data_IF_106170301757
#
_entry.id   IF_106170301757
#
_cell.length_a   1.000
_cell.length_b   1.000
_cell.length_c   1.000
_cell.angle_alpha   90.00
_cell.angle_beta   90.00
_cell.angle_gamma   90.00
#
_symmetry.space_group_name_H-M   'P 1'
#
loop_
_entity.id
_entity.type
_entity.pdbx_description
1 polymer ?
#
# COMPACT_ATOMS: atom_id res chain seq x y z
N UNK A 1 -19.51 -1.06 -0.60
CA UNK A 1 -19.38 -2.23 -0.32
C UNK A 1 -20.07 -3.06 -1.38
N UNK A 2 -20.83 -2.35 -2.20
CA UNK A 2 -21.85 -3.50 -2.99
C UNK A 2 -21.13 -3.92 -4.44
N UNK A 3 -19.69 -2.72 -4.72
CA UNK A 3 -19.02 -2.78 -5.72
C UNK A 3 -18.44 -4.00 -5.75
N UNK A 4 -17.17 -3.96 -4.50
CA UNK A 4 -16.42 -4.46 -4.17
C UNK A 4 -16.54 -6.06 -3.80
N UNK A 5 -17.91 -6.18 -3.27
CA UNK A 5 -18.79 -7.67 -2.82
C UNK A 5 -19.23 -8.24 -4.29
N UNK A 6 -19.64 -7.59 -5.16
CA UNK A 6 -20.06 -7.69 -6.21
C UNK A 6 -18.92 -8.61 -7.31
N UNK A 7 -17.93 -7.48 -7.24
CA UNK A 7 -16.54 -7.67 -8.26
C UNK A 7 -15.94 -9.54 -7.14
N UNK A 8 -15.83 -9.32 -6.07
CA UNK A 8 -15.80 -10.47 -5.30
C UNK A 8 -16.13 -11.86 -5.76
N UNK A 9 -17.68 -12.20 -5.77
CA UNK A 9 -18.04 -12.79 -6.43
C UNK A 9 -17.42 -13.83 -7.53
N UNK A 10 -17.64 -15.08 -7.61
CA UNK A 10 -17.09 -16.59 -8.08
C UNK A 10 -17.13 -15.79 -10.00
N UNK A 11 -18.23 -15.40 -9.63
CA UNK A 11 -18.75 -15.47 -11.49
C UNK A 11 -18.23 -14.25 -11.84
N UNK A 12 -18.05 -13.51 -11.28
CA UNK A 12 -17.52 -12.47 -11.97
C UNK A 12 -16.03 -12.01 -11.56
N UNK A 13 -15.66 -12.95 -10.69
CA UNK A 13 -14.14 -13.14 -10.74
C UNK A 13 -13.33 -13.81 -12.13
N UNK A 14 -14.81 -14.73 -12.38
CA UNK A 14 -13.64 -15.39 -13.70
C UNK A 14 -14.48 -15.15 -14.65
N UNK A 15 -14.92 -14.01 -15.03
CA UNK A 15 -15.49 -13.14 -16.07
C UNK A 15 -14.35 -12.51 -16.09
N UNK A 16 -13.63 -11.24 -15.02
CA UNK A 16 -12.92 -10.51 -15.00
C UNK A 16 -11.68 -10.85 -15.49
N UNK A 17 -11.31 -12.46 -15.29
CA UNK A 17 -9.56 -12.73 -15.41
C UNK A 17 -9.54 -13.09 -16.76
N UNK A 18 -8.91 -12.59 -17.12
CA UNK A 18 -8.16 -12.05 -18.70
C UNK A 18 -7.03 -13.06 -19.05
N UNK A 19 -6.15 -12.91 -18.29
CA UNK A 19 -5.04 -13.34 -18.81
C UNK A 19 -3.77 -13.65 -17.08
N UNK A 20 -2.73 -14.52 -17.17
CA UNK A 20 -2.25 -15.01 -16.29
C UNK A 20 -1.20 -14.67 -16.27
N UNK A 21 -0.28 -13.57 -15.35
CA UNK A 21 0.50 -12.62 -15.51
C UNK A 21 1.73 -13.26 -14.75
N UNK A 22 3.34 -13.73 -15.54
CA UNK A 22 4.50 -14.19 -14.33
C UNK A 22 5.39 -13.42 -14.36
N UNK A 23 6.11 -13.11 -13.76
CA UNK A 23 7.21 -11.99 -13.48
C UNK A 23 8.21 -12.66 -14.60
N UNK A 24 8.48 -12.97 -16.06
CA UNK A 24 9.97 -14.04 -16.47
C UNK A 24 11.46 -13.38 -16.24
N UNK A 25 12.24 -13.49 -15.77
CA UNK A 25 13.37 -13.18 -15.39
C UNK A 25 14.17 -12.85 -16.71
N UNK A 26 14.13 -13.57 -17.86
CA UNK A 26 14.17 -13.55 -19.12
C UNK A 26 13.89 -12.53 -19.84
N UNK A 27 12.61 -11.84 -20.02
CA UNK A 27 12.11 -10.92 -20.54
C UNK A 27 13.19 -9.48 -19.64
N UNK A 28 12.93 -9.54 -18.12
CA UNK A 28 13.37 -8.37 -17.13
C UNK A 28 14.63 -8.14 -17.33
N UNK A 29 15.92 -9.28 -18.01
CA UNK A 29 17.12 -9.64 -18.51
C UNK A 29 17.36 -8.56 -19.61
N UNK A 30 16.36 -8.82 -20.79
CA UNK A 30 16.55 -8.34 -22.13
C UNK A 30 16.09 -7.24 -22.02
N UNK A 31 15.10 -6.44 -21.25
CA UNK A 31 15.37 -5.08 -20.88
C UNK A 31 16.53 -4.28 -20.99
N UNK A 32 17.66 -4.83 -19.65
CA UNK A 32 19.20 -4.07 -19.41
C UNK A 32 19.83 -4.37 -20.55
N UNK A 33 19.84 -4.98 -22.23
CA UNK A 33 20.43 -5.23 -22.99
C UNK A 33 19.83 -4.37 -24.48
N UNK A 34 18.46 -4.25 -24.39
CA UNK A 34 17.90 -3.22 -25.98
C UNK A 34 16.85 -2.50 -24.78
N UNK A 35 16.93 -1.84 -24.04
CA UNK A 35 16.51 -0.87 -23.42
C UNK A 35 14.75 -0.75 -23.86
N UNK A 36 14.12 -1.87 -24.47
CA UNK A 36 12.61 -2.35 -24.68
C UNK A 36 12.06 -2.63 -23.05
N UNK A 37 11.24 -1.76 -22.86
CA UNK A 37 9.94 -1.42 -21.70
C UNK A 37 9.31 -3.05 -21.59
N UNK A 38 9.84 -3.80 -20.01
CA UNK A 38 9.10 -5.21 -19.73
C UNK A 38 7.84 -4.83 -19.95
N UNK A 39 6.60 -6.18 -20.72
CA UNK A 39 5.93 -6.49 -21.02
C UNK A 39 4.94 -6.45 -19.14
N UNK A 40 4.25 -4.56 -18.79
CA UNK A 40 3.91 -4.21 -17.95
C UNK A 40 2.15 -5.17 -17.91
N UNK A 41 1.79 -5.90 -16.74
CA UNK A 41 0.69 -6.47 -16.59
C UNK A 41 -0.69 -5.56 -17.10
N UNK A 42 -1.53 -5.76 -17.80
CA UNK A 42 -2.70 -5.31 -18.25
C UNK A 42 -3.82 -4.91 -17.23
N UNK A 43 -4.04 -3.40 -16.72
CA UNK A 43 -4.81 -2.86 -16.21
C UNK A 43 -6.35 -2.24 -16.22
N UNK A 44 -7.15 -2.78 -15.69
CA UNK A 44 -8.15 -2.27 -15.73
C UNK A 44 -8.55 -0.63 -15.28
N UNK A 45 -8.82 0.50 -15.77
CA UNK A 45 -8.69 1.98 -15.11
C UNK A 45 -9.14 2.75 -13.98
N UNK A 46 -9.99 1.00 -13.32
CA UNK A 46 -10.58 1.22 -11.75
C UNK A 46 -10.61 0.28 -11.26
N UNK A 47 -10.37 -0.89 -12.17
CA UNK A 47 -10.81 -2.66 -11.65
C UNK A 47 -9.44 -3.24 -11.51
N UNK A 48 -8.68 -2.32 -11.34
CA UNK A 48 -7.24 -3.12 -10.89
C UNK A 48 -6.59 -3.92 -12.56
N UNK A 49 -5.51 -5.33 -11.88
CA UNK A 49 -5.40 -5.90 -12.97
C UNK A 49 -6.06 -7.12 -13.74
N UNK A 50 -5.80 -7.51 -14.77
CA UNK A 50 -6.51 -8.38 -15.72
C UNK A 50 -6.54 -9.44 -15.06
N UNK A 51 -5.21 -9.96 -14.35
CA UNK A 51 -4.56 -11.04 -13.45
C UNK A 51 -5.44 -10.93 -12.61
N UNK A 52 -6.25 -11.74 -11.63
CA UNK A 52 -7.14 -11.95 -11.06
C UNK A 52 -6.19 -12.65 -9.54
N UNK A 53 -5.28 -13.52 -9.66
CA UNK A 53 -4.37 -13.69 -8.89
C UNK A 53 -3.80 -12.80 -8.28
N UNK A 54 -3.05 -12.22 -9.64
CA UNK A 54 -1.98 -10.76 -9.51
C UNK A 54 -2.69 -9.83 -8.38
N UNK A 55 -3.97 -9.38 -8.91
CA UNK A 55 -4.29 -8.75 -7.98
C UNK A 55 -5.17 -9.09 -6.21
N UNK A 56 -4.79 -10.19 -6.05
CA UNK A 56 -5.21 -10.63 -5.02
C UNK A 56 -3.89 -10.97 -3.98
N UNK A 57 -2.90 -10.91 -5.00
CA UNK A 57 -1.38 -11.00 -3.95
C UNK A 57 -1.01 -9.13 -3.72
N UNK A 58 -1.53 -8.42 -4.74
CA UNK A 58 -1.19 -6.93 -4.55
C UNK A 58 -2.42 -6.42 -3.39
N UNK A 59 -3.49 -6.84 -3.16
CA UNK A 59 -3.99 -6.28 -1.75
C UNK A 59 -3.85 -7.09 -0.60
N UNK A 60 -2.77 -7.78 -1.03
CA UNK A 60 -2.31 -8.81 0.53
C UNK A 60 -0.95 -7.59 0.84
N UNK A 61 -0.36 -7.42 -0.55
CA UNK A 61 1.17 -6.71 -0.27
C UNK A 61 0.86 -5.40 0.30
N UNK A 62 -0.44 -4.77 0.27
CA UNK A 62 -0.86 -3.54 0.19
C UNK A 62 -1.79 -3.26 1.58
N UNK A 63 -2.27 -4.36 2.39
CA UNK A 63 -2.73 -4.40 3.76
C UNK A 63 -1.56 -4.41 4.70
N UNK A 64 -0.47 -5.10 4.34
CA UNK A 64 1.01 -5.51 5.41
C UNK A 64 1.77 -4.20 5.11
N UNK A 65 1.76 -3.49 3.66
CA UNK A 65 2.58 -2.34 3.78
C UNK A 65 2.05 -0.80 4.57
N UNK A 66 1.06 -1.50 4.06
CA UNK A 66 -0.36 -0.29 4.57
C UNK A 66 -0.23 0.01 5.60
N UNK A 67 -0.32 -1.09 7.08
CA UNK A 67 -0.85 -1.22 7.93
C UNK A 67 -0.64 0.18 9.10
N UNK A 68 0.33 0.49 9.51
CA UNK A 68 0.82 2.13 10.12
C UNK A 68 0.04 2.97 9.34
N UNK A 69 -0.40 3.49 8.38
CA UNK A 69 -1.29 4.26 7.78
C UNK A 69 -2.90 3.81 7.92
N UNK A 70 -3.15 2.41 8.34
CA UNK A 70 -4.70 2.25 8.39
C UNK A 70 -4.27 3.10 9.84
N UNK A 71 -3.62 2.36 10.61
CA UNK A 71 -3.55 2.72 12.08
C UNK A 71 -3.93 4.03 12.47
N UNK A 72 -2.92 4.71 11.79
CA UNK A 72 -2.68 6.27 12.00
C UNK A 72 -4.05 7.02 11.62
N UNK A 73 -4.94 6.35 10.50
CA UNK A 73 -5.93 7.04 9.78
C UNK A 73 -7.13 6.51 10.66
N UNK A 74 -7.27 5.25 11.19
CA UNK A 74 -8.09 4.79 12.23
C UNK A 74 -7.92 6.01 13.68
N UNK A 75 -6.68 6.49 14.18
CA UNK A 75 -6.51 7.11 15.47
C UNK A 75 -7.12 8.50 14.80
N UNK A 76 -6.71 8.88 13.99
CA UNK A 76 -7.16 10.68 13.53
C UNK A 76 -8.20 10.65 13.36
N UNK A 77 -9.01 9.89 13.03
CA UNK A 77 -10.80 9.37 12.84
C UNK A 77 -11.44 9.92 14.13
N UNK A 78 -10.53 8.91 15.23
CA UNK A 78 -11.72 8.90 16.75
C UNK A 78 -10.52 10.54 16.89
N UNK A 79 -9.26 10.64 16.97
CA UNK A 79 -9.43 12.15 17.28
C UNK A 79 -10.11 12.95 17.09
N UNK A 80 -10.46 13.20 15.76
CA UNK A 80 -11.12 13.91 14.96
C UNK A 80 -12.90 14.00 15.60
N UNK A 81 -13.47 12.71 15.93
CA UNK A 81 -14.66 12.50 16.31
C UNK A 81 -14.87 13.08 17.47
N UNK A 82 -13.59 12.77 18.34
CA UNK A 82 -13.86 13.69 19.44
C UNK A 82 -13.88 15.25 20.18
N UNK A 83 -12.73 15.46 19.16
CA UNK A 83 -13.00 17.15 18.79
C UNK A 83 -14.26 17.74 18.31
N UNK A 84 -15.17 17.11 17.47
CA UNK A 84 -16.46 17.21 17.19
C UNK A 84 -17.38 17.17 18.37
N UNK A 85 -17.35 16.14 18.84
CA UNK A 85 -18.37 15.67 20.49
C UNK A 85 -17.80 16.78 21.60
N UNK A 86 -16.32 17.11 21.51
CA UNK A 86 -16.17 18.09 22.50
C UNK A 86 -16.19 19.25 22.43
N UNK A 87 -16.28 19.97 21.08
CA UNK A 87 -16.65 21.31 20.65
C UNK A 87 -18.12 21.71 21.00
N UNK A 88 -18.79 20.53 20.48
CA UNK A 88 -20.58 20.69 20.43
C UNK A 88 -20.95 21.08 22.29
N UNK A 89 -20.22 19.81 23.02
CA UNK A 89 -20.23 19.81 24.84
C UNK A 89 -20.27 21.64 24.98
N UNK A 90 -19.11 21.82 24.55
CA UNK A 90 -18.69 23.59 24.98
C UNK A 90 -19.41 24.56 24.39
N UNK A 91 -20.06 24.23 23.34
CA UNK A 91 -21.45 24.81 22.73
C UNK A 91 -22.44 24.97 23.72
N UNK A 92 -23.02 23.74 23.74
CA UNK A 92 -24.13 23.56 24.93
C UNK A 92 -23.84 23.92 26.78
N UNK A 93 -22.88 24.12 26.80
CA UNK A 93 -22.08 24.25 28.40
C UNK A 93 -22.69 25.88 28.49
N UNK A 94 -21.82 26.65 27.16
CA UNK A 94 -21.83 27.87 27.51
C UNK A 94 -23.04 28.37 26.72
N UNK A 95 -24.11 27.71 26.67
CA UNK A 95 -25.50 28.64 25.84
C UNK A 95 -26.33 28.15 27.29
N UNK A 96 -26.12 27.11 28.20
CA UNK A 96 -27.07 26.54 29.24
C UNK A 96 -27.43 27.32 30.03
N UNK A 97 -26.42 28.57 30.73
CA UNK A 97 -27.38 29.61 31.43
C UNK A 97 -27.98 30.59 30.79
N UNK A 98 -27.89 31.04 29.65
CA UNK A 98 -28.84 31.51 28.65
C UNK A 98 -30.04 31.54 27.97
N UNK A 99 -30.56 30.08 28.64
CA UNK A 99 -31.87 29.82 28.41
C UNK A 99 -32.49 28.97 29.26
N UNK A 100 -33.33 29.55 30.19
CA UNK A 100 -33.48 28.95 31.48
C UNK A 100 -34.78 27.95 30.99
N UNK A 101 -35.37 27.77 30.30
CA UNK A 101 -36.48 26.64 29.38
C UNK A 101 -35.60 25.33 29.24
N UNK A 102 -34.74 25.29 29.18
CA UNK A 102 -33.65 24.13 28.49
C UNK A 102 -33.16 23.10 29.33
N UNK A 103 -34.02 22.69 30.58
CA UNK A 103 -33.20 23.00 31.81
C UNK A 103 -33.43 21.08 32.03
N UNK A 104 -33.36 20.57 30.56
CA UNK A 104 -33.64 18.59 30.60
C UNK A 104 -32.12 18.24 30.66
N UNK A 105 -31.64 17.88 31.85
CA UNK A 105 -30.27 17.13 31.76
C UNK A 105 -30.09 15.46 31.25
N UNK A 106 -31.15 15.30 31.11
CA UNK A 106 -31.50 14.50 30.43
C UNK A 106 -31.33 14.62 29.04
N UNK A 107 -32.04 15.31 28.08
CA UNK A 107 -31.60 15.49 26.29
C UNK A 107 -30.39 15.59 26.26
N UNK A 108 -29.57 16.24 27.02
CA UNK A 108 -28.53 16.39 26.58
C UNK A 108 -26.90 15.22 26.79
N UNK A 109 -27.26 14.83 27.83
CA UNK A 109 -27.28 13.44 28.09
C UNK A 109 -27.13 12.06 27.10
N UNK A 110 -28.50 12.03 26.75
CA UNK A 110 -29.01 11.33 25.49
C UNK A 110 -27.88 11.98 24.62
N UNK A 111 -27.76 13.07 23.92
CA UNK A 111 -27.16 13.85 22.90
C UNK A 111 -25.74 13.27 23.04
N UNK A 112 -24.94 13.36 24.24
CA UNK A 112 -23.69 12.81 24.76
C UNK A 112 -23.41 11.19 24.31
N UNK A 113 -24.72 10.77 24.68
CA UNK A 113 -24.59 9.19 24.70
C UNK A 113 -24.87 8.94 22.83
N UNK A 114 -25.44 9.69 22.28
CA UNK A 114 -25.82 9.10 21.00
C UNK A 114 -24.23 9.31 19.72
N UNK A 115 -23.75 10.65 20.17
CA UNK A 115 -22.27 11.00 19.83
C UNK A 115 -21.27 9.48 20.21
N UNK A 116 -21.02 9.45 21.54
CA UNK A 116 -20.57 8.02 21.94
C UNK A 116 -20.96 6.81 21.10
N UNK A 117 -21.98 6.53 20.92
CA UNK A 117 -22.26 5.60 20.23
C UNK A 117 -21.86 5.31 18.96
N UNK A 118 -21.78 6.77 18.18
CA UNK A 118 -20.94 6.30 16.88
C UNK A 118 -19.44 5.82 17.31
N UNK A 119 -18.24 5.91 18.04
CA UNK A 119 -17.35 5.83 18.25
C UNK A 119 -17.06 4.36 18.11
N UNK A 120 -18.25 3.47 18.58
CA UNK A 120 -18.00 2.21 18.71
C UNK A 120 -18.02 1.25 17.36
N UNK A 121 -18.30 1.68 16.18
CA UNK A 121 -17.39 1.58 15.02
C UNK A 121 -15.63 1.31 14.79
N UNK A 122 -15.94 2.63 15.51
CA UNK A 122 -14.24 2.59 15.08
C UNK A 122 -13.29 1.86 16.31
N UNK A 123 -14.15 1.90 17.08
CA UNK A 123 -13.42 0.81 18.21
C UNK A 123 -13.13 -0.37 17.75
N UNK A 124 -14.51 -1.20 17.30
CA UNK A 124 -14.78 -2.09 17.02
C UNK A 124 -13.75 -2.26 15.48
N UNK A 125 -13.07 -1.72 14.72
CA UNK A 125 -12.19 -1.50 13.36
C UNK A 125 -10.98 -1.77 14.11
N UNK A 126 -10.62 -1.00 15.18
CA UNK A 126 -9.52 -1.06 15.78
C UNK A 126 -9.00 -2.36 16.05
N UNK A 127 -10.05 -3.12 17.09
CA UNK A 127 -10.41 -4.43 17.76
C UNK A 127 -10.28 -5.00 16.52
N UNK A 128 -10.88 -5.40 15.56
CA UNK A 128 -10.72 -6.36 14.38
C UNK A 128 -9.08 -6.11 13.67
N UNK A 129 -8.59 -5.02 12.94
CA UNK A 129 -7.72 -4.60 12.75
C UNK A 129 -6.65 -5.16 13.54
N UNK A 130 -6.50 -5.26 14.93
CA UNK A 130 -4.96 -5.77 16.12
C UNK A 130 -5.34 -7.21 15.75
N UNK A 131 -6.74 -7.74 16.11
CA UNK A 131 -7.18 -9.32 15.94
C UNK A 131 -6.48 -9.74 14.79
N UNK A 132 -6.52 -9.17 13.39
CA UNK A 132 -6.27 -9.90 12.32
C UNK A 132 -4.62 -9.89 11.74
N UNK A 133 -4.16 -8.29 12.79
CA UNK A 133 -2.44 -8.13 12.91
C UNK A 133 -1.75 -8.95 14.13
N UNK A 134 -2.72 -9.72 14.82
CA UNK A 134 -1.91 -10.69 15.66
C UNK A 134 -1.74 -12.29 14.58
N UNK A 135 -2.71 -12.29 13.78
CA UNK A 135 -2.68 -13.80 13.23
C UNK A 135 -2.28 -13.49 11.98
N UNK A 136 -1.12 -12.94 11.93
CA UNK A 136 0.02 -12.82 11.13
C UNK A 136 0.65 -14.39 10.46
N UNK A 137 -0.28 -14.95 10.24
CA UNK A 137 0.30 -16.60 9.90
C UNK A 137 -0.71 -17.18 8.78
N UNK A 138 -2.56 -16.51 8.52
CA UNK A 138 -3.28 -17.06 8.11
C UNK A 138 -3.47 -16.35 6.37
N UNK A 139 -3.05 -17.19 5.43
CA UNK A 139 -3.59 -17.27 4.23
C UNK A 139 -3.92 -15.93 3.36
N UNK A 140 -3.86 -16.59 2.02
CA UNK A 140 -4.14 -15.71 1.28
C UNK A 140 -5.83 -15.28 0.69
N UNK A 141 -6.35 -15.27 1.89
CA UNK A 141 -8.12 -14.65 1.63
C UNK A 141 -7.94 -13.66 2.56
N UNK A 142 -7.16 -13.41 3.30
CA UNK A 142 -7.17 -12.39 4.61
C UNK A 142 -6.94 -11.20 4.28
N UNK A 143 -6.47 -10.25 3.25
CA UNK A 143 -6.10 -8.97 2.30
C UNK A 143 -7.56 -8.35 2.08
N UNK A 144 -8.31 -9.59 1.60
CA UNK A 144 -9.70 -8.88 0.77
C UNK A 144 -10.58 -8.51 1.99
N UNK A 145 -10.77 -9.44 2.96
CA UNK A 145 -11.62 -8.85 3.90
C UNK A 145 -10.90 -8.03 4.80
N UNK A 146 -10.39 -7.98 4.96
CA UNK A 146 -9.46 -6.91 5.83
C UNK A 146 -10.05 -5.34 5.25
N UNK A 147 -9.96 -5.44 3.89
CA UNK A 147 -10.29 -4.18 3.03
C UNK A 147 -11.95 -4.20 3.05
N UNK A 148 -12.59 -5.28 2.92
CA UNK A 148 -13.98 -5.34 3.66
C UNK A 148 -14.39 -4.94 4.65
N UNK A 149 -14.16 -5.55 5.62
CA UNK A 149 -14.08 -5.53 7.31
C UNK A 149 -13.89 -3.41 7.30
N UNK A 150 -13.29 -2.76 6.88
CA UNK A 150 -12.59 -1.64 7.20
C UNK A 150 -13.85 -1.08 6.77
N UNK A 151 -13.67 -1.10 5.23
CA UNK A 151 -15.47 -1.16 4.12
C UNK A 151 -16.19 -1.00 4.88
N UNK A 152 -16.89 -1.95 5.47
CA UNK A 152 -17.86 -1.74 6.11
C UNK A 152 -18.05 -1.40 7.22
N UNK A 153 -17.21 -1.03 8.55
CA UNK A 153 -16.95 -0.41 9.41
C UNK A 153 -17.04 0.65 9.13
N UNK A 154 -16.49 1.71 8.23
CA UNK A 154 -16.86 2.78 7.69
C UNK A 154 -17.90 3.16 7.18
N UNK A 155 -18.27 2.12 6.27
CA UNK A 155 -19.77 2.78 5.94
C UNK A 155 -20.62 2.52 6.88
N UNK A 156 -20.69 1.86 8.15
CA UNK A 156 -21.44 2.01 9.39
C UNK A 156 -21.51 2.82 10.50
N UNK A 157 -19.85 3.44 10.41
CA UNK A 157 -19.85 4.83 11.14
C UNK A 157 -20.81 5.79 10.52
N UNK A 158 -20.22 6.21 9.16
CA UNK A 158 -20.96 6.98 8.29
C UNK A 158 -22.56 7.22 8.32
N UNK A 159 -23.60 6.04 8.65
CA UNK A 159 -24.44 5.96 8.19
C UNK A 159 -25.07 6.25 9.70
N UNK A 160 -24.06 5.78 10.59
CA UNK A 160 -24.40 5.95 12.47
C UNK A 160 -24.39 7.59 12.54
N UNK A 161 -23.44 8.59 12.10
CA UNK A 161 -23.43 9.63 11.71
C UNK A 161 -24.37 10.43 11.37
N UNK A 162 -24.68 10.01 9.97
CA UNK A 162 -25.82 10.59 9.29
C UNK A 162 -27.09 10.61 10.43
N UNK A 163 -27.19 9.58 10.25
CA UNK A 163 -28.48 9.08 10.87
C UNK A 163 -28.88 9.42 12.62
N UNK A 164 -27.30 9.95 13.68
CA UNK A 164 -27.39 10.83 14.73
C UNK A 164 -27.49 12.40 14.13
N UNK A 165 -27.09 12.82 12.97
CA UNK A 165 -27.39 14.10 12.77
C UNK A 165 -29.03 14.73 12.24
N UNK A 166 -29.47 13.58 11.64
CA UNK A 166 -30.70 13.59 11.40
C UNK A 166 -31.65 13.43 12.80
N UNK A 167 -31.60 12.44 13.63
CA UNK A 167 -32.29 12.32 14.79
C UNK A 167 -31.92 13.57 16.30
N UNK A 168 -30.58 14.22 15.72
CA UNK A 168 -30.47 15.77 16.48
C UNK A 168 -31.09 16.90 15.78
N UNK A 169 -31.60 16.75 14.48
CA UNK A 169 -32.24 17.76 13.77
C UNK A 169 -34.07 17.21 14.55
N UNK A 170 -34.58 16.54 14.31
CA UNK A 170 -35.98 16.16 14.82
C UNK A 170 -36.11 15.96 16.34
N UNK A 171 -35.14 15.27 17.54
CA UNK A 171 -35.44 15.36 18.65
C UNK A 171 -35.19 17.03 19.35
N UNK A 172 -34.09 17.98 18.88
CA UNK A 172 -33.51 19.15 19.39
C UNK A 172 -34.99 19.74 18.50
N UNK A 173 -36.06 20.51 19.13
CA UNK A 173 -36.34 21.54 18.38
C UNK A 173 -35.56 22.33 17.41
N UNK A 174 -36.24 22.48 16.39
CA UNK A 174 -35.62 23.20 15.19
C UNK A 174 -35.04 24.49 15.97
N UNK A 175 -35.55 24.73 16.73
CA UNK A 175 -35.04 26.13 17.57
C UNK A 175 -33.89 25.90 18.29
N UNK A 176 -33.28 24.92 18.75
CA UNK A 176 -31.86 24.64 19.62
C UNK A 176 -30.71 24.88 18.36
N UNK A 177 -30.95 23.72 17.55
CA UNK A 177 -29.75 23.91 16.12
C UNK A 177 -29.52 25.30 15.81
N UNK A 178 -30.89 26.18 15.48
CA UNK A 178 -30.96 27.34 14.77
C UNK A 178 -30.54 28.27 15.82
N UNK A 179 -30.19 28.05 17.02
CA UNK A 179 -29.86 28.96 18.32
C UNK A 179 -28.72 28.94 18.86
N UNK A 180 -28.04 27.34 18.30
CA UNK A 180 -26.55 27.07 18.95
C UNK A 180 -25.80 27.42 17.91
N UNK A 181 -26.18 27.41 16.13
CA UNK A 181 -25.91 27.16 15.27
C UNK A 181 -25.81 28.35 14.41
N UNK A 182 -26.87 29.47 14.41
CA UNK A 182 -27.77 30.21 13.89
C UNK A 182 -28.31 29.90 12.39
N UNK A 183 -29.23 30.48 11.73
CA UNK A 183 -29.70 30.03 10.67
C UNK A 183 -28.40 29.18 9.47
N UNK A 184 -28.74 28.32 8.81
CA UNK A 184 -28.08 27.45 8.13
C UNK A 184 -26.76 26.61 8.70
N UNK A 185 -27.34 26.27 10.14
CA UNK A 185 -26.58 24.91 10.73
C UNK A 185 -25.95 24.08 10.26
N UNK A 186 -26.56 24.05 8.24
CA UNK A 186 -26.39 22.85 8.12
C UNK A 186 -24.69 22.54 7.37
N UNK A 187 -24.27 23.81 6.92
CA UNK A 187 -23.16 24.48 6.64
C UNK A 187 -22.19 23.78 7.77
N UNK A 188 -22.43 24.11 8.84
CA UNK A 188 -21.48 24.06 10.13
C UNK A 188 -21.59 23.10 10.42
N UNK A 189 -22.03 22.13 10.31
CA UNK A 189 -22.95 20.81 10.30
C UNK A 189 -21.81 20.18 9.48
N UNK A 190 -21.92 20.45 8.40
CA UNK A 190 -20.60 19.71 7.31
C UNK A 190 -19.41 20.12 7.55
N UNK A 191 -18.63 21.16 8.22
CA UNK A 191 -17.58 21.35 8.63
C UNK A 191 -17.46 20.55 9.89
N UNK A 192 -17.70 20.56 10.82
CA UNK A 192 -17.60 19.98 12.29
C UNK A 192 -17.79 18.60 12.25
N UNK A 193 -18.59 17.73 11.70
CA UNK A 193 -18.58 16.32 11.22
C UNK A 193 -18.73 15.82 10.16
N UNK A 194 -18.83 16.20 8.71
CA UNK A 194 -18.42 16.02 7.66
C UNK A 194 -17.19 16.03 7.30
N UNK A 195 -16.49 17.07 6.76
CA UNK A 195 -14.88 17.54 6.65
C UNK A 195 -14.19 16.72 7.27
N UNK A 196 -14.23 16.64 8.60
CA UNK A 196 -12.73 15.85 9.32
C UNK A 196 -13.09 14.48 9.13
N UNK A 197 -14.23 13.79 8.92
CA UNK A 197 -13.98 12.63 8.48
C UNK A 197 -13.79 12.26 7.04
N UNK A 198 -13.91 13.27 6.47
CA UNK A 198 -13.11 12.83 4.23
C UNK A 198 -12.14 13.01 5.06
N UNK A 199 -11.19 13.95 5.93
CA UNK A 199 -9.82 14.01 5.92
C UNK A 199 -8.93 12.48 6.28
N UNK A 200 -9.49 11.97 6.67
CA UNK A 200 -8.61 10.30 7.52
C UNK A 200 -8.81 9.61 6.49
N UNK A 201 -9.53 9.82 5.24
CA UNK A 201 -9.86 8.93 3.65
C UNK A 201 -8.09 9.08 3.06
N UNK A 202 -7.53 10.62 3.69
CA UNK A 202 -5.78 10.75 3.11
C UNK A 202 -5.12 10.37 3.57
N UNK A 203 -4.57 9.96 4.60
CA UNK A 203 -4.55 8.96 5.60
C UNK A 203 -4.20 7.36 5.16
N UNK A 204 -5.36 7.25 4.80
CA UNK A 204 -5.52 5.26 4.74
C UNK A 204 -5.16 5.15 3.53
N UNK A 205 -4.35 4.39 3.76
CA UNK A 205 -4.10 3.99 2.36
C UNK A 205 -5.18 2.35 1.50
N UNK A 206 -6.07 2.42 0.96
CA UNK A 206 -6.80 1.59 0.44
C UNK A 206 -6.91 1.74 -1.21
N UNK A 207 -7.41 0.41 -1.67
CA UNK A 207 -7.57 0.70 -3.26
C UNK A 207 -8.16 1.74 -3.33
N UNK A 208 -8.01 2.26 -4.51
CA UNK A 208 -8.69 3.49 -5.08
C UNK A 208 -10.53 3.30 -5.44
N UNK A 209 -10.59 2.28 -5.69
CA UNK A 209 -12.35 1.46 -6.16
C UNK A 209 -13.40 2.01 -4.67
N UNK A 210 -12.29 1.30 -3.51
CA UNK A 210 -13.17 1.25 -2.19
C UNK A 210 -13.45 2.77 -1.38
N UNK A 211 -11.90 3.60 -1.77
CA UNK A 211 -12.42 4.97 -1.19
C UNK A 211 -13.43 6.17 -2.01
N UNK A 212 -13.71 5.30 -3.67
CA UNK A 212 -14.76 6.45 -4.71
C UNK A 212 -15.95 6.26 -3.84
N UNK A 213 -16.11 4.68 -3.64
CA UNK A 213 -17.03 4.05 -3.11
C UNK A 213 -17.48 4.93 -1.92
N UNK A 214 -16.73 4.89 -0.95
CA UNK A 214 -17.20 5.35 0.75
C UNK A 214 -17.55 7.18 0.32
N UNK A 215 -16.38 7.72 -0.64
CA UNK A 215 -16.58 9.20 -0.95
C UNK A 215 -18.02 9.28 -1.53
N UNK A 216 -18.74 8.45 -2.60
CA UNK A 216 -19.75 8.60 -3.18
C UNK A 216 -21.01 8.54 -2.08
N UNK A 217 -20.90 7.59 -1.59
CA UNK A 217 -21.95 7.45 -0.46
C UNK A 217 -21.64 8.13 0.23
N UNK A 218 -20.93 8.89 0.95
CA UNK A 218 -20.82 9.98 2.04
C UNK A 218 -21.72 11.47 1.33
N UNK A 219 -20.92 11.60 -0.49
CA UNK A 219 -21.43 12.75 -0.88
C UNK A 219 -23.13 12.31 -0.99
N UNK A 220 -23.78 11.54 -1.67
CA UNK A 220 -25.06 10.99 -1.42
C UNK A 220 -25.67 10.81 0.18
N UNK A 221 -25.30 10.84 0.89
CA UNK A 221 -25.92 11.08 2.63
C UNK A 221 -25.70 12.64 2.79
N UNK A 222 -24.99 13.00 2.88
CA UNK A 222 -25.17 14.71 3.21
C UNK A 222 -25.37 16.10 2.45
N UNK A 223 -25.05 15.29 1.42
CA UNK A 223 -25.53 16.44 0.35
C UNK A 223 -26.92 15.90 -0.56
N UNK A 224 -27.39 14.77 -0.54
CA UNK A 224 -28.72 14.43 -0.92
C UNK A 224 -29.77 13.92 0.08
N UNK A 225 -29.37 12.93 1.18
CA UNK A 225 -30.42 12.45 1.56
C UNK A 225 -30.76 13.26 3.23
N UNK A 226 -29.70 13.58 3.60
CA UNK A 226 -29.47 14.60 5.00
C UNK A 226 -30.59 15.73 4.38
N UNK A 227 -30.11 16.22 3.46
CA UNK A 227 -31.21 17.74 3.65
C UNK A 227 -32.21 17.94 2.86
N UNK A 228 -32.71 16.45 2.62
CA UNK A 228 -34.28 16.31 1.96
C UNK A 228 -35.16 15.71 3.40
N UNK A 229 -34.32 14.99 4.12
CA UNK A 229 -35.08 14.47 4.97
C UNK A 229 -34.83 16.08 6.33
N UNK A 230 -34.37 16.90 6.65
CA UNK A 230 -34.56 17.57 7.19
C UNK A 230 -35.39 18.58 6.80
N UNK A 231 -36.07 19.22 7.61
CA UNK A 231 -37.68 20.00 7.05
C UNK A 231 -37.30 21.23 6.01
N UNK A 232 -35.96 21.61 6.51
CA UNK A 232 -35.69 23.17 5.82
C UNK A 232 -34.15 23.26 5.49
N UNK A 233 -33.79 21.46 4.80
CA UNK A 233 -32.39 21.57 4.21
C UNK A 233 -31.79 22.72 3.13
N UNK A 234 -32.19 22.29 2.26
CA UNK A 234 -32.01 23.22 1.04
C UNK A 234 -33.05 24.36 1.00
N UNK A 235 -33.99 24.52 1.61
CA UNK A 235 -35.37 25.46 1.57
C UNK A 235 -34.74 26.51 2.14
N UNK A 236 -33.72 26.45 2.67
CA UNK A 236 -33.29 27.87 4.12
C UNK A 236 -32.31 28.31 3.36
N UNK A 237 -31.82 28.42 1.88
CA UNK A 237 -31.29 28.58 1.09
C UNK A 237 -32.13 29.81 0.45
N UNK A 238 -33.37 29.72 0.35
CA UNK A 238 -34.41 30.74 -0.44
C UNK A 238 -34.03 32.50 0.18
N UNK A 239 -34.54 33.20 -0.98
CA UNK A 239 -33.82 34.43 -0.52
C UNK A 239 -35.05 34.90 0.65
N UNK A 240 -36.47 34.18 1.06
CA UNK A 240 -36.89 35.01 1.69
C UNK A 240 -37.50 33.99 3.18
N UNK A 241 -36.48 33.35 2.76
CA UNK A 241 -36.45 32.20 4.52
C UNK A 241 -35.30 32.95 4.74
N UNK A 242 -33.89 33.41 4.44
CA UNK A 242 -33.27 34.07 4.42
C UNK A 242 -33.35 35.69 4.93
N UNK A 243 -34.12 36.40 4.02
CA UNK A 243 -34.41 37.58 4.94
C UNK A 243 -35.21 37.49 6.17
N UNK A 244 -36.42 36.51 5.79
CA UNK A 244 -37.41 36.80 7.19
C UNK A 244 -36.42 35.65 8.48
N UNK A 245 -35.09 35.41 8.51
CA UNK A 245 -34.69 35.01 9.88
C UNK A 245 -33.26 35.85 10.28
N UNK A 246 -32.78 36.94 8.58
CA UNK A 246 -32.05 37.81 9.36
C UNK A 246 -32.84 38.52 10.23
N UNK A 247 -34.25 39.27 9.49
CA UNK A 247 -34.64 40.28 10.57
C UNK A 247 -35.01 40.17 11.35
N UNK A 248 -35.01 39.27 12.77
CA UNK A 248 -35.25 38.40 13.72
C UNK A 248 -33.66 38.68 14.42
N UNK A 249 -32.57 38.55 14.02
CA UNK A 249 -31.48 39.26 14.75
C UNK A 249 -30.41 40.09 14.37
N UNK A 250 -30.37 40.86 13.00
CA UNK A 250 -28.99 41.79 13.02
C UNK A 250 -29.99 43.08 11.85
N UNK A 251 -30.89 43.04 11.67
CA UNK A 251 -31.62 44.01 10.62
C UNK A 251 -32.34 44.77 11.26
N UNK A 252 -32.61 45.24 12.23
CA UNK A 252 -33.35 46.16 12.76
C UNK A 252 -32.40 47.45 12.41
N UNK A 253 -31.49 47.93 11.94
CA UNK A 253 -30.77 48.92 11.53
C UNK A 253 -30.09 49.10 10.27
N UNK A 254 -30.95 48.37 9.35
CA UNK A 254 -30.43 48.68 7.84
C UNK A 254 -32.17 48.31 7.21
N UNK A 255 -32.53 49.20 7.55
CA UNK A 255 -33.98 49.48 6.85
C UNK A 255 -34.80 49.78 5.36
N UNK A 256 -33.05 49.74 4.73
CA UNK A 256 -33.29 49.73 3.14
C UNK A 256 -33.44 48.76 1.93
N UNK A 257 -34.08 48.69 1.27
CA UNK A 257 -34.45 47.31 0.31
C UNK A 257 -33.33 46.59 -0.36
N UNK A 258 -32.35 48.06 -0.74
CA UNK A 258 -31.28 47.94 -1.06
C UNK A 258 -30.32 47.02 -0.50
N UNK A 259 -30.00 47.07 0.70
CA UNK A 259 -29.37 46.76 2.05
C UNK A 259 -29.79 45.34 2.39
N UNK A 260 -31.11 44.97 2.22
CA UNK A 260 -31.63 43.47 2.40
C UNK A 260 -31.21 42.35 1.20
N UNK A 261 -30.90 43.38 0.38
CA UNK A 261 -30.40 42.09 -0.76
C UNK A 261 -28.72 41.63 -0.80
N UNK A 262 -28.33 42.85 -0.25
CA UNK A 262 -26.94 42.20 -0.19
C UNK A 262 -26.77 41.56 0.51
N UNK A 263 -27.17 41.78 1.92
CA UNK A 263 -27.22 40.76 3.55
C UNK A 263 -27.82 39.06 2.81
N UNK A 264 -28.99 39.38 1.74
CA UNK A 264 -29.30 38.02 1.83
C UNK A 264 -28.08 37.24 0.86
N UNK A 265 -27.54 37.97 -0.14
CA UNK A 265 -26.31 37.69 -1.00
C UNK A 265 -24.93 36.78 -0.43
N UNK A 266 -24.84 38.07 0.85
CA UNK A 266 -23.59 37.72 1.56
C UNK A 266 -23.99 36.32 2.56
N UNK A 267 -24.51 36.21 3.20
CA UNK A 267 -25.06 35.13 3.96
C UNK A 267 -25.49 34.06 2.89
N UNK A 268 -25.79 33.96 1.88
CA UNK A 268 -25.79 32.88 0.89
C UNK A 268 -24.56 32.45 0.61
N UNK A 269 -23.74 33.35 0.35
CA UNK A 269 -22.16 32.46 -0.22
C UNK A 269 -21.76 32.42 0.91
N UNK A 270 -21.69 32.98 2.14
CA UNK A 270 -21.12 32.18 3.76
C UNK A 270 -21.60 30.64 4.08
N UNK A 271 -23.09 30.23 3.49
CA UNK A 271 -23.60 29.06 3.59
C UNK A 271 -22.95 28.04 2.36
N UNK A 272 -22.88 28.61 0.88
CA UNK A 272 -22.52 28.19 -0.07
C UNK A 272 -20.93 27.73 -0.05
N UNK A 273 -19.98 28.38 0.87
CA UNK A 273 -18.41 27.97 0.91
C UNK A 273 -18.13 26.34 1.41
N UNK A 274 -18.49 26.39 2.86
CA UNK A 274 -18.26 24.87 3.09
C UNK A 274 -19.40 24.11 2.16
N UNK A 275 -20.19 23.90 1.04
CA UNK A 275 -20.42 23.14 0.14
C UNK A 275 -19.62 23.01 -0.75
N UNK A 276 -19.39 24.34 -1.21
CA UNK A 276 -17.76 24.20 -1.94
C UNK A 276 -16.97 23.57 -1.94
N UNK A 277 -16.16 23.62 -0.45
CA UNK A 277 -14.89 23.37 0.38
C UNK A 277 -15.50 21.84 -0.08
N UNK A 278 -16.53 21.16 0.35
CA UNK A 278 -17.15 19.44 0.38
C UNK A 278 -16.73 18.86 -0.84
N UNK A 279 -17.41 19.46 -1.83
CA UNK A 279 -17.27 19.19 -3.28
C UNK A 279 -15.31 19.10 -3.25
N UNK A 280 -14.82 20.12 -3.20
CA UNK A 280 -13.44 20.05 -3.91
C UNK A 280 -12.52 18.95 -3.10
N UNK A 281 -12.81 18.89 -1.53
CA UNK A 281 -12.33 17.99 -0.64
C UNK A 281 -12.30 16.35 -1.74
N UNK A 282 -14.17 16.19 -1.75
CA UNK A 282 -14.36 15.60 -2.39
C UNK A 282 -13.77 14.51 -4.03
N UNK A 283 -13.26 16.06 -4.53
CA UNK A 283 -12.49 15.72 -5.90
C UNK A 283 -11.10 15.61 -5.39
N UNK A 284 -10.15 16.45 -4.65
CA UNK A 284 -9.13 15.84 -4.55
C UNK A 284 -8.74 14.34 -3.67
N UNK A 285 -10.06 13.94 -2.45
CA UNK A 285 -9.89 12.62 -2.17
C UNK A 285 -9.65 11.75 -3.83
N UNK A 286 -10.58 11.51 -4.59
CA UNK A 286 -10.56 10.87 -5.91
C UNK A 286 -9.70 11.27 -6.75
N UNK A 287 -8.64 12.62 -6.97
CA UNK A 287 -7.62 12.26 -7.52
C UNK A 287 -6.21 11.81 -6.53
N UNK A 288 -6.37 11.95 -5.29
CA UNK A 288 -5.32 11.72 -4.74
C UNK A 288 -5.01 10.39 -4.79
N UNK A 289 -6.39 9.31 -4.34
CA UNK A 289 -6.51 7.90 -4.22
C UNK A 289 -6.14 7.45 -5.07
N UNK A 290 -6.65 7.78 -7.08
CA UNK A 290 -6.05 7.12 -7.98
C UNK A 290 -4.51 7.49 -8.10
N UNK A 291 -4.14 8.19 -7.89
CA UNK A 291 -2.30 8.54 -8.02
C UNK A 291 -1.88 7.44 -7.08
N UNK A 292 -2.10 7.50 -5.80
CA UNK A 292 -1.55 6.19 -4.83
C UNK A 292 -1.70 5.15 -5.08
N UNK A 293 -3.35 4.82 -5.40
CA UNK A 293 -2.96 3.42 -6.08
C UNK A 293 -2.38 2.92 -7.40
N UNK A 294 -2.37 3.65 -8.29
CA UNK A 294 -1.25 3.47 -9.35
C UNK A 294 0.28 3.64 -8.83
N UNK A 295 0.60 4.35 -7.88
CA UNK A 295 2.13 4.56 -7.45
C UNK A 295 2.29 3.44 -6.88
N UNK A 296 1.61 2.53 -5.75
CA UNK A 296 1.49 1.63 -4.67
C UNK A 296 1.53 0.33 -5.81
N UNK A 297 0.45 0.01 -6.98
CA UNK A 297 0.33 -0.94 -7.90
C UNK A 297 1.81 -0.77 -8.83
N UNK A 298 2.60 0.48 -9.24
CA UNK A 298 3.96 0.46 -9.63
C UNK A 298 5.10 -0.09 -8.80
N UNK A 299 4.91 0.48 -7.69
CA UNK A 299 6.17 -0.19 -6.82
C UNK A 299 6.02 -1.70 -6.39
N UNK A 300 4.36 -2.18 -6.34
CA UNK A 300 4.78 -3.75 -6.23
C UNK A 300 5.44 -4.51 -7.47
N UNK A 301 4.82 -3.92 -8.71
CA UNK A 301 5.46 -4.44 -9.94
C UNK A 301 6.71 -4.50 -9.89
N UNK A 302 7.57 -3.42 -9.73
CA UNK A 302 8.81 -2.86 -9.59
C UNK A 302 8.88 -3.86 -8.80
N UNK A 303 8.98 -4.25 -7.23
CA UNK A 303 9.31 -5.33 -6.27
C UNK A 303 9.30 -6.38 -7.05
N UNK A 304 8.28 -7.02 -7.47
CA UNK A 304 8.18 -8.22 -7.94
C UNK A 304 9.51 -8.82 -9.48
N UNK A 305 9.41 -7.76 -9.99
CA UNK A 305 10.34 -7.49 -11.11
C UNK A 305 11.77 -7.56 -10.89
N UNK A 306 11.96 -7.29 -9.54
CA UNK A 306 13.52 -7.09 -8.73
C UNK A 306 13.38 -8.37 -8.41
N UNK A 307 12.85 -8.62 -7.88
CA UNK A 307 12.87 -9.77 -7.16
C UNK A 307 13.21 -11.49 -7.99
N UNK A 308 12.44 -11.37 -8.86
CA UNK A 308 12.87 -11.84 -9.78
C UNK A 308 14.03 -12.39 -10.43
N UNK A 309 14.36 -10.82 -11.21
CA UNK A 309 15.87 -10.56 -11.49
C UNK A 309 17.25 -10.99 -10.53
N UNK A 310 16.64 -10.79 -9.18
CA UNK A 310 17.74 -11.20 -8.23
C UNK A 310 18.28 -12.65 -8.09
N UNK A 311 16.76 -13.05 -8.27
CA UNK A 311 16.77 -14.47 -8.13
C UNK A 311 17.62 -15.65 -9.25
N UNK A 312 17.57 -14.86 -10.63
CA UNK A 312 17.97 -15.50 -11.80
C UNK A 312 19.84 -14.83 -11.75
N UNK A 313 20.02 -13.90 -10.72
CA UNK A 313 21.27 -13.46 -10.88
C UNK A 313 21.95 -14.60 -10.20
N UNK A 314 21.62 -14.18 -8.85
CA UNK A 314 22.04 -15.69 -7.94
C UNK A 314 21.71 -17.05 -8.41
N UNK A 315 21.24 -17.14 -9.46
CA UNK A 315 21.40 -18.76 -10.19
C UNK A 315 23.04 -18.73 -10.94
N UNK A 316 22.91 -17.34 -11.96
CA UNK A 316 23.98 -17.30 -12.71
C UNK A 316 25.23 -17.34 -12.01
N UNK A 317 25.23 -16.81 -10.75
CA UNK A 317 26.52 -16.17 -10.17
C UNK A 317 26.97 -18.03 -9.48
N UNK A 318 26.07 -18.20 -9.45
CA UNK A 318 26.22 -19.91 -8.56
C UNK A 318 26.85 -21.04 -9.71
N UNK A 319 26.08 -20.89 -10.90
CA UNK A 319 26.60 -21.37 -11.88
C UNK A 319 28.41 -21.24 -12.39
N UNK A 320 28.64 -20.09 -12.40
CA UNK A 320 30.17 -19.77 -12.08
C UNK A 320 30.68 -19.84 -11.33
N UNK A 321 30.17 -19.94 -10.06
CA UNK A 321 30.92 -20.14 -8.98
C UNK A 321 31.79 -22.19 -8.82
N UNK A 322 30.30 -22.68 -9.98
CA UNK A 322 30.54 -24.11 -10.06
C UNK A 322 31.45 -24.46 -11.02
N UNK A 323 31.58 -23.67 -12.13
CA UNK A 323 32.57 -23.64 -12.99
C UNK A 323 33.72 -23.19 -12.72
N UNK A 324 34.23 -22.54 -12.01
CA UNK A 324 35.07 -22.10 -11.56
C UNK A 324 35.80 -22.73 -10.40
N UNK A 325 34.88 -23.48 -9.39
CA UNK A 325 35.55 -25.01 -8.66
C UNK A 325 35.72 -26.13 -9.37
N UNK A 326 34.90 -26.56 -10.30
CA UNK A 326 35.41 -27.62 -11.32
C UNK A 326 36.59 -27.44 -12.38
N UNK A 327 37.02 -26.00 -12.67
CA UNK A 327 38.58 -25.63 -12.91
C UNK A 327 39.21 -25.48 -12.28
N UNK A 328 39.35 -25.30 -11.19
CA UNK A 328 40.33 -25.21 -10.25
C UNK A 328 40.95 -26.68 -9.69
N UNK A 329 39.88 -28.01 -9.18
CA UNK A 329 39.76 -28.92 -9.00
C UNK A 329 40.52 -30.02 -10.47
N UNK A 330 40.31 -29.25 -11.72
CA UNK A 330 40.50 -30.09 -12.67
C UNK A 330 42.41 -30.08 -12.98
N UNK A 331 42.77 -28.77 -12.13
CA UNK A 331 43.96 -28.57 -12.41
C UNK A 331 44.93 -28.62 -10.70
N UNK A 332 44.09 -28.73 -10.31
CA UNK A 332 44.79 -29.03 -8.62
C UNK A 332 44.75 -30.37 -7.94
N UNK A 333 45.08 -31.11 -7.53
CA UNK A 333 44.82 -32.02 -6.81
C UNK A 333 43.75 -31.15 -5.26
N UNK A 334 42.33 -32.38 -4.92
CA UNK A 334 41.53 -31.44 -4.10
C UNK A 334 41.80 -31.44 -2.59
N UNK A 335 43.01 -31.48 -2.27
CA UNK A 335 43.81 -31.26 -1.13
C UNK A 335 44.08 -29.80 -0.78
N UNK A 336 44.96 -29.44 -2.26
CA UNK A 336 45.75 -28.43 -2.58
C UNK A 336 44.45 -27.21 -2.94
N UNK A 337 43.56 -27.75 -3.41
CA UNK A 337 42.98 -26.85 -4.56
C UNK A 337 41.75 -26.29 -2.93
N UNK A 338 41.66 -26.76 -1.93
CA UNK A 338 40.97 -26.81 -1.16
C UNK A 338 41.78 -25.43 0.09
N UNK A 339 42.82 -25.86 -0.04
CA UNK A 339 43.76 -24.66 0.70
C UNK A 339 44.09 -23.21 0.04
N UNK A 340 44.12 -23.41 -1.30
CA UNK A 340 44.59 -22.63 -1.97
C UNK A 340 42.57 -21.67 -2.08
N UNK A 341 41.74 -21.90 -2.40
CA UNK A 341 40.58 -21.44 -2.17
C UNK A 341 40.08 -20.93 -0.53
N UNK A 342 40.61 -21.96 0.47
CA UNK A 342 40.97 -20.83 1.75
C UNK A 342 41.81 -20.02 1.89
N UNK A 343 42.60 -19.91 1.69
CA UNK A 343 43.74 -19.19 1.78
C UNK A 343 43.44 -17.33 0.81
N UNK A 344 42.77 -17.72 -0.01
CA UNK A 344 42.26 -16.92 -1.31
C UNK A 344 41.01 -15.93 -0.37
N UNK A 345 39.63 -16.89 0.22
CA UNK A 345 38.64 -16.07 1.07
C UNK A 345 39.30 -15.86 2.25
N UNK A 346 40.62 -15.92 2.85
CA UNK A 346 41.46 -15.14 3.82
C UNK A 346 41.74 -13.76 3.78
N UNK A 347 42.28 -13.71 2.46
CA UNK A 347 43.64 -12.74 2.15
C UNK A 347 42.59 -11.48 1.14
N UNK A 348 40.83 -11.80 0.95
CA UNK A 348 40.25 -10.92 0.03
C UNK A 348 39.27 -10.65 1.49
N UNK A 349 38.98 -10.82 3.00
CA UNK A 349 38.98 -10.41 4.10
C UNK A 349 39.75 -9.29 4.16
N UNK A 350 40.74 -9.55 4.18
CA UNK A 350 42.23 -8.59 4.76
C UNK A 350 42.50 -7.61 4.31
N UNK A 351 41.95 -7.54 2.34
CA UNK A 351 42.63 -6.55 1.59
C UNK A 351 41.37 -5.26 1.44
N UNK A 352 40.58 -5.71 1.70
CA UNK A 352 39.40 -4.25 2.29
C UNK A 352 39.93 -3.41 3.35
N UNK A 353 41.15 -4.26 4.21
CA UNK A 353 41.51 -3.00 5.43
C UNK A 353 42.60 -2.54 5.23
N UNK A 354 43.48 -3.29 3.62
CA UNK A 354 44.83 -2.47 2.85
C UNK A 354 44.89 -2.13 1.54
N UNK A 355 44.49 -1.23 1.10
CA UNK A 355 44.32 -1.67 -0.41
C UNK A 355 45.09 -0.09 -0.35
N UNK A 356 45.91 0.81 0.57
CA UNK A 356 46.24 1.46 0.49
C UNK A 356 48.04 1.59 0.38
N UNK A 357 48.48 0.53 0.45
CA UNK A 357 49.83 0.54 0.03
C UNK A 357 50.35 -0.32 -1.07
N UNK A 358 51.07 0.10 -1.95
CA UNK A 358 51.07 -0.99 -3.68
C UNK A 358 51.95 -1.64 -3.56
N UNK A 359 51.22 -2.91 -4.22
CA UNK A 359 52.31 -4.20 -4.71
C UNK A 359 51.55 -4.99 -4.99
N UNK A 360 51.09 -4.81 -6.36
CA UNK A 360 50.19 -5.60 -7.40
C UNK A 360 51.34 -6.79 -7.28
N UNK A 361 51.54 -7.94 -6.25
CA UNK A 361 52.50 -9.12 -6.41
C UNK A 361 51.05 -10.21 -6.90
N UNK A 362 50.57 -10.66 -8.18
CA UNK A 362 49.76 -11.63 -8.37
C UNK A 362 50.41 -13.09 -7.16
N UNK A 363 48.92 -13.07 -6.87
CA UNK A 363 48.55 -14.49 -5.92
C UNK A 363 48.92 -15.69 -6.74
N UNK A 364 49.76 -15.79 -7.17
CA UNK A 364 50.47 -17.25 -8.01
C UNK A 364 51.65 -16.95 -8.08
N UNK A 365 51.95 -15.86 -7.12
CA UNK A 365 53.65 -16.10 -6.80
C UNK A 365 53.60 -16.83 -5.40
N UNK A 366 52.94 -16.84 -4.35
CA UNK A 366 53.23 -18.13 -3.50
C UNK A 366 53.35 -19.68 -3.25
N UNK A 367 53.95 -19.94 -3.75
CA UNK A 367 54.32 -21.07 -4.14
C UNK A 367 54.28 -22.08 -2.94
N UNK A 368 53.13 -23.11 -2.81
CA UNK A 368 52.65 -24.00 -1.63
C UNK A 368 53.78 -25.44 -2.10
N UNK A 369 54.03 -25.79 -1.21
CA UNK A 369 55.35 -26.46 -1.11
C UNK A 369 55.10 -27.13 0.18
N UNK A 370 55.16 -28.39 -0.15
CA UNK A 370 55.24 -29.44 1.23
C UNK A 370 56.15 -30.53 0.95
N UNK A 371 56.31 -30.99 2.52
CA UNK A 371 57.12 -32.38 2.85
C UNK A 371 56.64 -33.12 3.35
N UNK A 372 56.15 -34.34 2.02
CA UNK A 372 55.66 -35.81 2.48
C UNK A 372 56.46 -37.22 2.22
N UNK A 373 56.67 -37.88 3.58
CA UNK A 373 57.04 -38.87 4.09
C UNK A 373 55.93 -39.81 3.90
N UNK A 374 56.81 -40.91 3.32
CA UNK A 374 56.43 -42.55 2.98
C UNK A 374 55.52 -42.39 1.43
N UNK A 375 55.89 -42.20 0.49
CA UNK A 375 55.40 -41.74 -0.93
C UNK A 375 56.08 -42.54 -2.02
N UNK A 376 55.16 -43.24 -2.45
CA UNK A 376 55.99 -44.06 -3.51
C UNK A 376 55.73 -43.50 -5.01
N UNK A 377 57.22 -42.95 -5.60
CA UNK A 377 56.52 -42.58 -7.26
C UNK A 377 56.95 -43.39 -7.92
N UNK A 378 56.07 -43.80 -9.50
CA UNK A 378 56.10 -44.56 -10.19
C UNK A 378 56.37 -43.34 -11.88
N UNK A 379 57.56 -44.04 -11.95
CA UNK A 379 57.74 -43.63 -13.60
C UNK A 379 57.81 -44.63 -14.85
N UNK A 380 56.92 -44.17 -16.13
CA UNK A 380 56.58 -45.30 -16.96
C UNK A 380 56.22 -44.13 -18.13
N UNK A 381 57.22 -45.03 -19.30
CA UNK A 381 57.39 -44.85 -20.54
C UNK A 381 56.96 -45.64 -21.26
N UNK A 382 56.66 -44.77 -22.56
CA UNK A 382 56.36 -45.43 -23.91
C UNK A 382 57.38 -45.91 -24.92
N UNK A 383 57.48 -47.38 -24.85
CA UNK A 383 58.95 -47.87 -25.50
C UNK A 383 58.73 -47.35 -26.89
N UNK A 384 59.66 -46.74 -27.78
CA UNK A 384 59.47 -47.00 -29.37
C UNK A 384 58.37 -45.81 -29.64
N UNK A 385 58.08 -45.19 -29.28
CA UNK A 385 57.04 -43.88 -29.68
C UNK A 385 57.84 -42.92 -30.81
N UNK A 386 59.09 -42.86 -30.89
CA UNK A 386 59.76 -42.18 -31.91
C UNK A 386 59.35 -42.41 -32.82
N UNK A 387 59.70 -43.48 -33.35
CA UNK A 387 60.03 -44.59 -34.36
C UNK A 387 58.31 -44.82 -34.86
N UNK A 388 57.43 -45.01 -34.06
CA UNK A 388 55.81 -45.25 -34.16
C UNK A 388 55.63 -43.98 -35.04
N UNK A 389 55.57 -42.82 -33.72
CA UNK A 389 55.04 -41.36 -34.68
C UNK A 389 55.83 -41.37 -35.64
N UNK A 390 57.10 -41.19 -36.33
CA UNK A 390 57.84 -41.16 -38.00
C UNK A 390 56.43 -41.58 -39.00
N UNK A 391 55.84 -42.50 -38.72
CA UNK A 391 55.23 -43.43 -39.88
C UNK A 391 53.58 -42.95 -39.85
N UNK A 392 52.95 -42.29 -38.70
CA UNK A 392 51.68 -42.25 -38.77
C UNK A 392 51.33 -40.48 -38.99
N UNK A 393 49.76 -40.14 -39.25
CA UNK A 393 49.34 -38.70 -39.77
C UNK A 393 49.58 -38.00 -38.18
N UNK A 394 49.82 -36.52 -38.23
CA UNK A 394 49.73 -36.14 -36.50
C UNK A 394 48.24 -36.76 -35.69
N UNK A 395 47.33 -36.59 -36.66
CA UNK A 395 45.96 -36.89 -36.05
C UNK A 395 45.57 -38.45 -35.49
N UNK A 396 46.48 -39.05 -36.45
CA UNK A 396 46.20 -40.99 -35.52
C UNK A 396 47.39 -40.77 -34.62
N UNK A 397 48.09 -40.72 -34.20
CA UNK A 397 49.08 -40.57 -32.55
C UNK A 397 48.49 -39.62 -32.06
N UNK A 398 47.42 -38.80 -32.07
CA UNK A 398 47.01 -37.79 -30.90
C UNK A 398 45.63 -38.62 -31.05
N UNK A 399 44.74 -39.47 -31.14
CA UNK A 399 43.83 -40.61 -30.97
C UNK A 399 44.48 -41.55 -29.99
N UNK A 400 45.90 -42.26 -30.66
CA UNK A 400 46.73 -43.12 -29.66
C UNK A 400 46.47 -43.14 -28.24
N UNK A 401 47.19 -41.52 -28.23
CA UNK A 401 47.85 -41.12 -27.12
C UNK A 401 46.65 -40.08 -26.00
N UNK A 402 45.38 -40.12 -26.82
CA UNK A 402 44.29 -39.81 -26.20
C UNK A 402 43.66 -40.90 -25.59
N UNK A 403 43.47 -42.13 -26.24
CA UNK A 403 42.79 -43.57 -25.42
C UNK A 403 43.55 -44.03 -24.58
N UNK A 404 45.17 -43.88 -24.56
CA UNK A 404 46.20 -44.52 -23.96
C UNK A 404 45.69 -43.40 -22.57
N UNK A 405 45.87 -42.58 -22.61
CA UNK A 405 45.59 -41.51 -21.49
C UNK A 405 44.00 -42.14 -20.63
N UNK A 406 43.52 -41.86 -21.26
CA UNK A 406 41.73 -42.09 -20.80
C UNK A 406 41.94 -43.37 -20.37
N UNK A 407 42.43 -44.15 -20.78
CA UNK A 407 43.19 -45.75 -19.91
C UNK A 407 43.48 -45.68 -18.88
N UNK A 408 44.74 -45.14 -18.38
CA UNK A 408 45.12 -44.63 -17.98
C UNK A 408 44.48 -43.89 -16.67
N UNK A 409 43.58 -42.66 -17.18
CA UNK A 409 43.05 -41.84 -16.09
C UNK A 409 41.81 -43.05 -14.92
N UNK A 410 41.01 -43.82 -16.06
CA UNK A 410 39.94 -44.62 -15.66
C UNK A 410 41.00 -45.42 -14.80
N UNK A 411 41.96 -46.25 -14.68
CA UNK A 411 42.82 -46.90 -13.84
C UNK A 411 43.14 -46.50 -12.27
N UNK A 412 43.16 -45.20 -12.33
CA UNK A 412 43.75 -44.33 -11.04
C UNK A 412 42.69 -43.49 -10.58
N UNK A 413 41.20 -43.88 -11.42
CA UNK A 413 40.23 -42.83 -10.49
C UNK A 413 39.22 -43.97 -10.18
N UNK A 414 39.36 -45.71 -10.41
CA UNK A 414 38.67 -46.45 -9.12
C UNK A 414 38.98 -46.75 -8.05
#
# INVERSE_FOLDING_TARGET
>A
MVLFLLLSLPCAKRWMHRESFEFAASEASAEVDNGQVSRRPKQYPLLGFHDRHLESEYLMDLVVTSKDRIYLGLFFALLVHMGGVGVSAILYVGSRDKFPGYSDSHRAFVAVAFTCMALWPLAAAIITAQFWAARRKIGRRVGKSVVLVFEATFLLYLALTAYNLYNQDQRWDASYMRIVYGYGALGILLMVFCMPTMIVLFFVNLPSLATLEMTVFMSIAFLVVDPFLIDLGWRSFSDEQIKGAISSVLCDQFIDDETGDFCATYWTVVYLFPVILFGLITVMIAIVSLIVDRNNRRSFCNRKLINALQKQKEASLLRQRDEQESLINSIFPPGVARELTMKHSNEVNLTSSLATLGGSCGIFSQAVSREHQCVSILFTDIVGFTSMSQQCLPLEVMSFLHELFVRFDNLVDM
#
